data_IF_786499019018
#
_entry.id   IF_786499019018
#
_cell.length_a   1.000
_cell.length_b   1.000
_cell.length_c   1.000
_cell.angle_alpha   90.00
_cell.angle_beta   90.00
_cell.angle_gamma   90.00
#
_symmetry.space_group_name_H-M   'P 1'
#
loop_
_entity.id
_entity.type
_entity.pdbx_description
1 polymer ?
#
# COMPACT_ATOMS: atom_id res chain seq x y z
N UNK A 1 -10.69 1.84 8.01
CA UNK A 1 -9.44 2.05 9.23
C UNK A 1 -8.63 3.35 8.55
N UNK A 2 -8.08 3.54 9.47
CA UNK A 2 -7.28 4.98 9.10
C UNK A 2 -5.94 4.80 10.02
N UNK A 3 -4.65 4.81 9.82
CA UNK A 3 -3.60 4.97 10.54
C UNK A 3 -3.48 4.98 12.12
N UNK A 4 -4.21 5.60 12.29
CA UNK A 4 -4.16 6.60 13.73
C UNK A 4 -5.32 5.30 14.59
N UNK A 5 -6.35 4.85 14.01
CA UNK A 5 -7.13 3.81 14.82
C UNK A 5 -6.09 2.54 14.62
N UNK A 6 -5.34 2.14 13.44
CA UNK A 6 -4.47 1.02 13.68
C UNK A 6 -3.43 1.10 14.79
N UNK A 7 -2.81 2.34 14.39
CA UNK A 7 -2.00 2.91 15.69
C UNK A 7 -2.78 2.13 17.48
N UNK A 8 -4.05 2.85 17.32
CA UNK A 8 -4.82 2.51 18.93
C UNK A 8 -4.77 1.39 19.11
N UNK A 9 -5.03 0.59 18.03
CA UNK A 9 -5.50 -0.83 18.33
C UNK A 9 -4.50 -1.62 18.55
N UNK A 10 -3.21 -1.67 18.22
CA UNK A 10 -2.01 -2.03 18.29
C UNK A 10 -1.26 -1.60 20.09
N UNK A 11 -1.49 -0.56 20.10
CA UNK A 11 -1.65 0.18 21.73
C UNK A 11 -2.17 -0.39 22.92
N UNK A 12 -3.21 -0.99 22.19
CA UNK A 12 -4.60 -1.50 23.27
C UNK A 12 -4.37 -2.57 23.11
N UNK A 13 -3.50 -3.92 22.56
CA UNK A 13 -2.69 -4.74 22.66
C UNK A 13 -1.67 -5.05 23.23
N UNK A 14 -0.57 -3.73 23.58
CA UNK A 14 0.62 -4.08 24.06
C UNK A 14 0.50 -2.77 24.82
N UNK A 15 -0.17 -2.90 25.96
CA UNK A 15 -0.12 -1.52 26.96
C UNK A 15 1.09 -1.12 27.33
N UNK A 16 2.56 -2.17 27.03
CA UNK A 16 3.91 -2.21 28.16
C UNK A 16 4.81 -1.12 27.45
N UNK A 17 4.29 -0.28 25.85
CA UNK A 17 4.51 0.12 24.72
C UNK A 17 4.11 1.40 25.21
N UNK A 18 4.68 2.70 24.92
CA UNK A 18 4.35 3.97 24.83
C UNK A 18 3.68 4.03 23.46
N UNK A 19 2.87 4.82 23.33
CA UNK A 19 1.76 5.01 22.34
C UNK A 19 2.93 5.98 21.14
N UNK A 20 3.71 6.91 22.08
CA UNK A 20 4.57 7.55 20.71
C UNK A 20 5.76 6.46 19.73
N UNK A 21 6.24 5.42 20.62
CA UNK A 21 6.52 4.13 20.29
C UNK A 21 6.13 3.52 19.36
N UNK A 22 4.80 3.08 18.94
CA UNK A 22 4.02 2.82 18.43
C UNK A 22 3.80 3.24 16.87
N UNK A 23 3.55 4.52 17.06
CA UNK A 23 3.58 5.04 16.14
C UNK A 23 4.55 5.60 15.24
N UNK A 24 5.82 5.33 16.00
CA UNK A 24 6.89 5.84 15.31
C UNK A 24 7.70 4.51 14.64
N UNK A 25 7.12 2.81 15.12
CA UNK A 25 7.31 1.76 14.65
C UNK A 25 6.57 1.69 13.25
N UNK A 26 5.01 1.93 13.26
CA UNK A 26 4.45 2.54 12.19
C UNK A 26 4.79 2.86 10.95
N UNK A 27 5.48 3.82 11.38
CA UNK A 27 5.74 5.60 9.67
C UNK A 27 7.22 4.38 9.79
N UNK A 28 8.28 4.43 10.52
CA UNK A 28 9.09 3.17 9.68
C UNK A 28 9.26 2.15 9.12
N UNK A 29 8.11 1.46 9.31
CA UNK A 29 7.59 0.32 8.29
C UNK A 29 7.24 1.14 7.05
N UNK A 30 6.61 1.91 7.35
CA UNK A 30 5.13 2.41 5.92
C UNK A 30 6.06 3.03 4.90
N UNK A 31 7.02 4.06 5.85
CA UNK A 31 8.14 4.81 4.90
C UNK A 31 9.07 3.61 4.87
N UNK A 32 9.82 2.22 5.15
CA UNK A 32 10.74 1.50 4.58
C UNK A 32 10.33 0.69 3.44
N UNK A 33 8.80 0.62 3.29
CA UNK A 33 7.91 0.13 2.44
C UNK A 33 7.70 1.25 1.21
N UNK A 34 8.05 2.79 1.48
CA UNK A 34 7.42 3.74 0.16
C UNK A 34 9.01 3.72 -0.18
N UNK A 35 10.27 3.85 0.27
CA UNK A 35 11.46 3.81 -0.22
C UNK A 35 11.73 2.77 -1.19
N UNK A 36 11.30 1.47 -0.56
CA UNK A 36 11.82 0.47 -1.48
C UNK A 36 10.90 0.51 -2.61
N UNK A 37 9.78 0.82 -2.62
CA UNK A 37 9.16 1.01 -4.21
C UNK A 37 9.81 2.21 -4.58
N UNK A 38 10.14 3.22 -4.40
CA UNK A 38 10.47 4.41 -4.86
C UNK A 38 11.69 4.38 -5.68
N UNK A 39 12.48 3.08 -5.09
CA UNK A 39 13.74 2.66 -6.12
C UNK A 39 13.65 1.36 -6.79
N UNK A 40 12.32 0.92 -6.97
CA UNK A 40 11.85 0.44 -8.24
C UNK A 40 12.19 -1.47 -7.38
N UNK A 41 12.31 -1.39 -6.50
CA UNK A 41 12.17 -2.46 -5.51
C UNK A 41 11.01 -3.54 -5.11
N UNK A 42 11.06 -4.64 -5.23
CA UNK A 42 9.70 -5.08 -4.77
C UNK A 42 9.53 -5.53 -3.66
N UNK A 43 8.92 -5.81 -2.69
CA UNK A 43 8.46 -5.90 -0.92
C UNK A 43 7.22 -6.89 -1.00
N UNK A 44 8.19 -8.34 -0.39
CA UNK A 44 7.61 -9.26 -0.20
C UNK A 44 7.38 -10.08 1.16
N UNK A 45 6.05 -10.02 1.68
CA UNK A 45 5.81 -9.99 3.00
C UNK A 45 5.72 -10.97 2.87
N UNK A 46 5.94 -12.63 3.58
CA UNK A 46 5.48 -13.74 3.17
C UNK A 46 3.58 -13.62 4.43
N UNK A 47 2.96 -14.40 4.07
CA UNK A 47 1.84 -14.75 3.91
C UNK A 47 0.38 -13.58 3.74
N UNK A 48 1.10 -12.44 3.69
CA UNK A 48 0.57 -11.31 3.22
C UNK A 48 0.37 -10.43 2.44
N UNK A 49 1.40 -10.16 1.25
CA UNK A 49 1.53 -9.83 -0.04
C UNK A 49 2.74 -9.63 -0.63
N UNK A 50 2.68 -9.03 -1.65
CA UNK A 50 4.10 -8.31 -2.50
C UNK A 50 3.47 -6.92 -2.90
N UNK A 51 4.23 -5.86 -2.68
CA UNK A 51 4.08 -4.86 -3.79
C UNK A 51 5.08 -4.91 -4.62
N UNK A 52 4.61 -4.50 -5.73
CA UNK A 52 5.68 -4.01 -6.90
C UNK A 52 5.62 -2.73 -7.88
N UNK A 53 6.13 -2.67 -7.97
CA UNK A 53 6.28 -1.33 -8.99
C UNK A 53 5.64 -1.44 -10.64
N UNK A 54 4.72 -1.41 -11.14
CA UNK A 54 4.65 -1.24 -12.56
C UNK A 54 4.48 -0.03 -13.52
N UNK A 55 5.33 -0.49 -14.50
CA UNK A 55 5.52 0.76 -15.22
C UNK A 55 4.27 0.69 -16.69
N UNK A 56 3.82 2.16 -16.91
CA UNK A 56 2.98 2.32 -17.33
C UNK A 56 3.14 3.07 -18.70
N UNK A 57 3.23 3.18 -19.88
CA UNK A 57 3.50 3.31 -21.21
C UNK A 57 2.94 4.80 -21.10
N UNK A 58 3.54 5.88 -22.08
CA UNK A 58 2.99 7.33 -22.50
C UNK A 58 1.76 6.46 -23.18
N UNK A 59 0.68 7.57 -22.96
CA UNK A 59 -0.58 7.25 -23.94
C UNK A 59 -1.68 8.55 -24.24
N UNK A 60 -2.71 8.49 -25.09
CA UNK A 60 -3.38 9.75 -24.88
C UNK A 60 -4.32 9.45 -24.46
N UNK A 61 -4.95 10.17 -23.45
CA UNK A 61 -6.37 10.16 -22.66
C UNK A 61 -7.24 10.82 -22.91
N UNK A 62 -8.40 10.95 -22.73
CA UNK A 62 -9.70 11.90 -23.24
C UNK A 62 -10.44 12.63 -21.59
N UNK A 63 -10.23 13.87 -21.46
CA UNK A 63 -10.84 14.57 -20.64
C UNK A 63 -12.23 14.49 -21.06
N UNK A 64 -12.97 13.33 -19.05
CA UNK A 64 -14.15 13.08 -19.83
C UNK A 64 -14.83 14.34 -19.87
N UNK A 65 -14.92 15.80 -19.59
CA UNK A 65 -15.63 16.80 -19.46
C UNK A 65 -15.73 17.16 -20.85
N UNK A 66 -14.54 17.52 -21.54
CA UNK A 66 -14.18 18.30 -22.85
C UNK A 66 -14.19 17.68 -23.88
N UNK A 67 -13.66 16.46 -23.71
CA UNK A 67 -13.59 15.28 -24.56
C UNK A 67 -12.35 15.95 -25.34
N UNK A 68 -11.52 16.33 -24.87
CA UNK A 68 -10.40 17.00 -25.79
C UNK A 68 -8.92 15.49 -25.14
N UNK A 69 -8.35 15.50 -26.19
CA UNK A 69 -6.72 14.66 -26.01
C UNK A 69 -6.04 15.09 -24.66
N UNK A 70 -5.46 14.04 -24.24
CA UNK A 70 -4.56 14.67 -23.34
C UNK A 70 -3.00 13.80 -23.22
N UNK A 71 -2.19 14.03 -23.34
CA UNK A 71 -1.30 13.56 -23.25
C UNK A 71 -1.03 13.23 -21.98
N UNK A 72 -0.63 11.63 -21.77
CA UNK A 72 -0.33 11.16 -20.15
C UNK A 72 0.91 10.53 -20.15
N UNK A 73 1.75 11.08 -19.89
CA UNK A 73 3.29 10.70 -19.94
C UNK A 73 4.31 9.40 -19.27
N UNK A 74 4.87 8.44 -19.27
CA UNK A 74 5.44 7.88 -18.75
C UNK A 74 5.44 7.53 -17.01
N UNK A 75 4.78 6.55 -16.47
CA UNK A 75 4.61 6.53 -15.03
C UNK A 75 4.45 5.00 -14.62
N UNK A 76 5.19 5.26 -13.40
CA UNK A 76 5.36 4.48 -12.23
C UNK A 76 3.90 4.03 -11.16
N UNK A 77 3.40 3.21 -11.12
CA UNK A 77 2.37 2.75 -10.02
C UNK A 77 2.63 1.60 -9.21
N UNK A 78 2.77 1.65 -8.09
CA UNK A 78 2.77 1.21 -7.05
C UNK A 78 1.40 -0.20 -7.64
N UNK A 79 1.65 -1.74 -7.37
CA UNK A 79 0.84 -2.56 -7.07
C UNK A 79 1.04 -3.34 -6.14
N UNK A 80 -0.15 -3.92 -5.53
CA UNK A 80 -0.28 -4.98 -4.12
C UNK A 80 -0.86 -6.28 -5.01
N UNK A 81 -0.21 -7.41 -4.75
CA UNK A 81 -0.63 -8.75 -5.02
C UNK A 81 -1.00 -9.64 -3.75
N UNK A 82 -1.90 -10.12 -3.64
CA UNK A 82 -2.35 -10.67 -2.20
C UNK A 82 -1.39 -11.61 -1.90
N UNK A 83 -0.94 -12.51 -0.66
CA UNK A 83 -0.93 -13.30 -0.62
C UNK A 83 -1.82 -14.30 -0.44
N UNK A 84 -1.55 -15.93 -0.13
CA UNK A 84 -2.52 -17.11 0.00
C UNK A 84 -3.50 -16.80 1.35
N UNK A 85 -2.99 -16.94 2.18
CA UNK A 85 -3.68 -16.69 3.64
C UNK A 85 -4.55 -15.23 3.33
N UNK A 86 -4.11 -14.15 3.17
CA UNK A 86 -5.07 -12.79 3.28
C UNK A 86 -6.10 -12.89 1.82
N UNK A 87 -5.45 -13.87 0.60
CA UNK A 87 -6.80 -13.63 -0.25
C UNK A 87 -8.19 -15.04 0.31
N UNK A 88 -7.56 -15.97 0.98
CA UNK A 88 -8.76 -17.06 1.41
C UNK A 88 -8.98 -16.53 2.62
N UNK A 89 -8.43 -15.73 3.77
CA UNK A 89 -9.76 -14.75 4.91
C UNK A 89 -10.49 -14.20 3.93
N UNK A 90 -10.20 -13.53 3.32
CA UNK A 90 -11.08 -12.11 2.73
C UNK A 90 -11.93 -12.87 2.32
N UNK A 91 -11.98 -14.11 1.41
CA UNK A 91 -12.96 -14.96 0.40
C UNK A 91 -13.71 -15.88 1.43
N UNK A 92 -13.15 -16.43 2.37
CA UNK A 92 -13.54 -17.67 3.17
C UNK A 92 -14.85 -16.50 4.32
N UNK A 93 -14.54 -15.17 4.52
CA UNK A 93 -15.44 -14.77 4.95
C UNK A 93 -17.13 -14.47 5.02
N UNK A 94 -17.46 -14.25 3.78
CA UNK A 94 -18.32 -14.28 2.83
C UNK A 94 -18.95 -12.80 3.42
N UNK A 95 -18.30 -11.57 2.93
CA UNK A 95 -19.38 -10.60 3.20
C UNK A 95 -20.20 -10.32 2.72
#
# INVERSE_FOLDING_TARGET
MIKSELIQKIAATNQHLYHRDIERIVNVVLKEIVEALARGDRVELRDFGAFTVKHRAPRVARNPRTGAAVDVGERFVPFFKTGKDLRERVNGNKH
#
